data_IF_127123996441
#
_entry.id   IF_127123996441
#
_cell.length_a   1.000
_cell.length_b   1.000
_cell.length_c   1.000
_cell.angle_alpha   90.00
_cell.angle_beta   90.00
_cell.angle_gamma   90.00
#
_symmetry.space_group_name_H-M   'P 1'
#
loop_
_entity.id
_entity.type
_entity.pdbx_description
1 polymer ?
#
# COMPACT_ATOMS: atom_id res chain seq x y z
N UNK A 1 -15.90 10.62 25.41
CA UNK A 1 -16.40 10.95 24.39
C UNK A 1 -16.85 10.06 23.20
N UNK A 2 -16.06 9.35 23.21
CA UNK A 2 -16.54 8.08 22.25
C UNK A 2 -17.96 7.36 22.30
N UNK A 3 -17.58 7.03 23.56
CA UNK A 3 -19.06 6.06 23.59
C UNK A 3 -20.61 7.34 23.60
N UNK A 4 -20.22 8.63 24.12
CA UNK A 4 -21.58 9.12 23.48
C UNK A 4 -21.71 9.93 21.90
N UNK A 5 -20.67 9.78 21.36
CA UNK A 5 -20.88 9.57 19.65
C UNK A 5 -21.52 8.72 18.84
N UNK A 6 -21.35 7.59 19.62
CA UNK A 6 -21.63 6.22 19.34
C UNK A 6 -23.11 6.18 19.64
N UNK A 7 -23.26 6.41 20.78
CA UNK A 7 -24.52 6.10 21.07
C UNK A 7 -25.68 7.22 20.98
N UNK A 8 -25.19 8.23 19.96
CA UNK A 8 -25.93 9.29 19.77
C UNK A 8 -26.42 8.62 17.95
N UNK A 9 -25.26 8.58 17.58
CA UNK A 9 -25.13 8.28 15.82
C UNK A 9 -25.58 7.36 15.16
N UNK A 10 -25.54 5.56 16.10
CA UNK A 10 -25.87 4.14 15.39
C UNK A 10 -27.07 4.27 16.22
N UNK A 11 -27.47 4.25 16.96
CA UNK A 11 -28.98 4.10 17.26
C UNK A 11 -29.56 4.78 16.96
N UNK A 12 -29.60 6.44 16.90
CA UNK A 12 -31.03 7.38 16.21
C UNK A 12 -30.74 7.21 15.04
N UNK A 13 -29.89 6.84 14.03
CA UNK A 13 -30.19 6.10 12.39
C UNK A 13 -30.51 4.99 12.76
N UNK A 14 -30.59 3.85 13.81
CA UNK A 14 -31.89 2.87 13.45
C UNK A 14 -32.87 3.05 13.93
N UNK A 15 -32.93 3.71 14.83
CA UNK A 15 -34.44 4.38 15.27
C UNK A 15 -35.23 4.75 14.20
N UNK A 16 -34.46 5.78 13.03
CA UNK A 16 -35.29 6.79 12.49
C UNK A 16 -35.36 5.66 10.93
N UNK A 17 -34.94 4.69 11.02
CA UNK A 17 -34.66 3.42 9.73
C UNK A 17 -35.92 2.81 10.34
N UNK A 18 -35.90 2.50 11.59
CA UNK A 18 -37.27 1.36 11.86
C UNK A 18 -38.31 2.18 11.61
N UNK A 19 -38.80 3.40 11.95
CA UNK A 19 -40.11 4.04 11.45
C UNK A 19 -39.90 4.96 10.08
N UNK A 20 -39.14 5.29 9.82
CA UNK A 20 -39.10 5.49 8.27
C UNK A 20 -39.38 4.48 7.35
N UNK A 21 -39.30 3.20 7.02
CA UNK A 21 -39.47 1.87 6.72
C UNK A 21 -40.80 1.71 7.02
N UNK A 22 -40.99 1.89 7.95
CA UNK A 22 -42.82 1.23 8.63
C UNK A 22 -43.74 2.27 7.80
N UNK A 23 -43.27 3.56 7.81
CA UNK A 23 -44.28 4.68 7.60
C UNK A 23 -44.21 4.40 5.95
N UNK A 24 -43.13 4.62 4.89
CA UNK A 24 -43.07 4.13 3.46
C UNK A 24 -44.19 2.48 3.26
N UNK A 25 -43.69 1.61 3.62
CA UNK A 25 -44.83 0.41 3.39
C UNK A 25 -46.10 0.70 3.99
N UNK A 26 -46.41 1.43 4.96
CA UNK A 26 -47.89 1.78 5.09
C UNK A 26 -48.27 2.43 3.69
N UNK A 27 -47.83 3.40 3.07
CA UNK A 27 -48.69 4.24 2.20
C UNK A 27 -47.83 3.66 0.81
N UNK A 28 -47.77 2.57 0.77
CA UNK A 28 -47.72 1.69 -0.71
C UNK A 28 -47.07 1.97 -1.94
N UNK A 29 -46.30 3.36 -1.76
CA UNK A 29 -45.45 4.28 -2.97
C UNK A 29 -44.74 2.67 -2.99
N UNK A 30 -44.36 2.30 -4.51
CA UNK A 30 -43.48 2.24 -5.10
C UNK A 30 -42.39 3.40 -5.09
N UNK A 31 -40.87 2.96 -4.38
CA UNK A 31 -40.04 3.63 -4.51
C UNK A 31 -39.99 4.55 -3.16
N UNK A 32 -38.52 4.74 -3.08
CA UNK A 32 -37.60 5.42 -2.78
C UNK A 32 -37.42 6.32 -1.29
N UNK A 33 -36.28 5.14 -0.54
CA UNK A 33 -35.55 5.72 0.66
C UNK A 33 -33.41 6.06 0.52
N UNK A 34 -33.65 7.45 0.88
CA UNK A 34 -31.96 7.17 0.85
C UNK A 34 -31.68 7.73 2.09
N UNK A 35 -30.24 7.98 3.03
CA UNK A 35 -30.55 8.14 4.26
C UNK A 35 -28.88 8.61 3.81
N UNK A 36 -28.85 10.12 4.57
CA UNK A 36 -27.80 11.29 3.96
C UNK A 36 -26.70 10.42 5.25
N UNK A 37 -25.33 10.46 5.44
CA UNK A 37 -24.55 10.13 5.80
C UNK A 37 -22.89 10.35 5.80
N UNK A 38 -22.46 11.46 6.41
CA UNK A 38 -20.99 11.58 6.24
C UNK A 38 -19.78 10.71 7.02
N UNK A 39 -19.05 10.51 6.32
CA UNK A 39 -17.73 9.58 6.47
C UNK A 39 -17.22 10.95 7.08
N UNK A 40 -16.22 10.56 8.14
CA UNK A 40 -15.05 11.37 8.73
C UNK A 40 -13.80 10.73 7.84
N UNK A 41 -12.97 11.10 7.52
CA UNK A 41 -11.42 10.82 7.33
C UNK A 41 -10.33 10.47 8.25
N UNK A 42 -10.02 9.08 8.75
CA UNK A 42 -9.08 9.01 9.69
C UNK A 42 -7.66 10.02 10.10
N UNK A 43 -7.94 10.99 10.90
CA UNK A 43 -6.69 11.96 11.08
C UNK A 43 -6.17 11.65 13.04
N UNK A 44 -5.81 12.11 13.14
CA UNK A 44 -5.29 11.85 14.98
C UNK A 44 -5.94 12.79 15.42
N UNK A 45 -6.63 12.39 16.46
CA UNK A 45 -7.92 12.75 17.06
C UNK A 45 -9.64 12.41 16.58
N UNK A 46 -9.65 11.67 15.20
CA UNK A 46 -10.87 11.40 14.67
C UNK A 46 -11.73 10.38 15.39
N UNK A 47 -11.03 9.46 15.96
CA UNK A 47 -11.13 7.67 15.88
C UNK A 47 -12.66 8.09 16.20
N UNK A 48 -13.39 8.71 17.47
CA UNK A 48 -14.27 8.57 17.61
C UNK A 48 -15.33 9.21 16.22
N UNK A 49 -14.95 9.61 15.78
CA UNK A 49 -16.33 10.48 15.07
C UNK A 49 -16.03 9.14 13.28
N UNK A 50 -15.14 8.51 13.46
CA UNK A 50 -14.64 7.58 12.24
C UNK A 50 -15.41 6.24 12.25
N UNK A 51 -15.42 6.22 14.01
CA UNK A 51 -16.00 5.10 14.41
C UNK A 51 -17.68 4.63 14.12
N UNK A 52 -17.76 5.46 14.38
CA UNK A 52 -19.48 5.96 14.98
C UNK A 52 -19.72 6.50 13.37
N UNK A 53 -19.09 7.09 12.77
CA UNK A 53 -19.61 7.27 11.51
C UNK A 53 -19.46 6.06 10.18
N UNK A 54 -18.40 5.47 10.03
CA UNK A 54 -18.27 4.10 9.35
C UNK A 54 -19.45 3.16 9.84
N UNK A 55 -20.14 3.26 11.45
CA UNK A 55 -20.67 2.34 11.30
C UNK A 55 -21.90 2.36 11.19
N UNK A 56 -22.67 3.78 10.72
CA UNK A 56 -23.63 4.18 10.26
C UNK A 56 -23.76 3.55 8.80
N UNK A 57 -22.72 3.66 8.02
CA UNK A 57 -22.45 2.85 6.39
C UNK A 57 -22.85 1.56 6.45
N UNK A 58 -22.39 0.30 7.61
CA UNK A 58 -22.49 -0.69 7.57
C UNK A 58 -23.68 -0.56 8.08
N UNK A 59 -24.38 0.26 8.88
CA UNK A 59 -25.90 -0.24 9.10
C UNK A 59 -26.56 0.33 8.06
N UNK A 60 -26.48 1.14 7.34
CA UNK A 60 -27.08 1.38 5.52
C UNK A 60 -27.03 0.80 4.62
N UNK A 61 -26.24 -0.36 4.68
CA UNK A 61 -25.86 -1.15 3.35
C UNK A 61 -26.68 -2.75 3.64
N UNK A 62 -26.72 -3.03 5.34
CA UNK A 62 -27.56 -3.82 5.77
C UNK A 62 -29.21 -3.67 5.38
N UNK A 63 -29.64 -2.26 6.13
CA UNK A 63 -30.69 -2.17 5.72
C UNK A 63 -31.17 -2.37 4.57
N UNK A 64 -30.35 -2.04 2.97
CA UNK A 64 -30.03 -1.83 1.83
C UNK A 64 -30.92 -3.49 1.24
N UNK A 65 -30.61 -4.37 1.31
CA UNK A 65 -30.44 -5.84 1.60
C UNK A 65 -32.04 -6.58 2.52
N UNK A 66 -32.11 -5.52 3.60
CA UNK A 66 -33.00 -6.05 4.08
C UNK A 66 -34.47 -5.55 3.66
N UNK A 67 -34.44 -4.59 3.05
CA UNK A 67 -35.38 -3.58 2.11
C UNK A 67 -35.71 -4.01 0.82
N UNK A 68 -34.78 -4.98 0.35
CA UNK A 68 -34.65 -4.98 -1.28
C UNK A 68 -36.22 -5.52 -1.25
N UNK A 69 -36.60 -7.07 -0.58
CA UNK A 69 -37.80 -8.09 -0.71
C UNK A 69 -39.32 -6.60 -0.74
N UNK A 70 -39.18 -5.88 -0.08
CA UNK A 70 -40.00 -4.27 -0.37
C UNK A 70 -40.17 -3.41 -1.15
N UNK A 71 -39.72 -3.61 -2.09
CA UNK A 71 -39.27 -2.34 -3.30
C UNK A 71 -38.67 -1.29 -3.05
N UNK A 72 -37.60 -1.39 -1.10
CA UNK A 72 -37.06 -0.05 -0.68
C UNK A 72 -35.61 0.18 -1.35
N UNK A 73 -35.38 0.82 -1.82
CA UNK A 73 -34.37 1.23 -2.43
C UNK A 73 -33.18 2.00 -1.24
N UNK A 74 -32.13 1.84 -0.85
CA UNK A 74 -31.12 2.90 0.25
C UNK A 74 -30.07 3.02 -0.16
N UNK A 75 -29.74 3.63 -0.09
CA UNK A 75 -28.14 4.42 -0.18
C UNK A 75 -27.73 5.48 0.34
N UNK A 76 -26.64 5.56 0.43
CA UNK A 76 -25.59 6.35 1.51
C UNK A 76 -25.28 7.94 0.10
N UNK A 77 -24.91 8.55 0.99
CA UNK A 77 -25.05 9.63 0.51
C UNK A 77 -23.80 10.42 1.06
N UNK A 78 -22.68 10.60 0.56
CA UNK A 78 -21.17 11.44 1.75
C UNK A 78 -21.06 12.94 1.02
N UNK A 79 -21.47 13.70 1.49
CA UNK A 79 -21.23 15.08 1.51
C UNK A 79 -19.44 15.19 1.20
N UNK A 80 -18.78 15.64 0.44
CA UNK A 80 -17.35 16.54 0.17
C UNK A 80 -17.56 17.79 0.74
N UNK A 81 -16.77 18.50 0.22
CA UNK A 81 -16.50 20.10 0.39
C UNK A 81 -18.14 20.64 -0.13
N UNK A 82 -18.70 20.39 1.11
CA UNK A 82 -20.09 21.64 0.54
C UNK A 82 -20.39 22.99 1.11
N UNK A 83 -20.81 23.92 0.71
CA UNK A 83 -20.46 25.23 1.35
C UNK A 83 -21.94 25.05 2.28
N UNK A 84 -21.83 25.37 3.52
CA UNK A 84 -22.99 25.20 4.90
C UNK A 84 -22.87 25.91 5.37
N UNK A 85 -23.90 26.72 5.97
CA UNK A 85 -23.79 27.11 7.62
C UNK A 85 -23.23 27.00 8.65
N UNK A 86 -23.12 25.57 8.26
CA UNK A 86 -22.65 24.47 9.28
C UNK A 86 -20.71 24.72 9.22
N UNK A 87 -20.26 24.97 8.25
CA UNK A 87 -19.40 24.51 7.86
C UNK A 87 -18.61 26.00 7.79
N UNK A 88 -19.09 26.95 8.25
CA UNK A 88 -18.48 28.23 8.34
C UNK A 88 -17.88 28.40 9.80
N UNK A 89 -19.11 27.67 10.76
CA UNK A 89 -18.23 27.09 12.16
C UNK A 89 -17.26 26.09 12.55
N UNK A 90 -17.46 25.41 11.88
CA UNK A 90 -16.43 24.16 12.25
C UNK A 90 -15.13 23.99 11.65
N UNK A 91 -15.11 24.92 9.96
CA UNK A 91 -13.70 24.47 9.97
C UNK A 91 -12.96 25.49 10.73
N UNK A 92 -13.21 26.44 11.56
CA UNK A 92 -12.75 27.47 12.13
C UNK A 92 -11.98 26.72 13.37
N UNK A 93 -12.60 25.12 13.83
CA UNK A 93 -11.96 24.77 14.99
C UNK A 93 -11.15 23.24 15.16
N UNK A 94 -10.83 23.15 14.02
CA UNK A 94 -10.27 21.94 13.93
C UNK A 94 -8.55 21.87 12.36
N UNK A 95 -8.71 22.43 11.97
CA UNK A 95 -7.49 22.20 11.08
C UNK A 95 -6.67 23.60 10.16
N UNK A 96 -7.19 24.70 10.42
CA UNK A 96 -6.26 25.82 9.99
C UNK A 96 -6.28 27.02 11.17
N UNK A 97 -5.18 27.68 10.99
CA UNK A 97 -4.93 28.82 11.79
C UNK A 97 -6.10 30.44 11.34
N UNK A 98 -6.35 30.37 10.26
CA UNK A 98 -7.49 31.19 9.83
C UNK A 98 -8.50 30.14 8.90
N UNK A 99 -9.71 31.52 9.09
CA UNK A 99 -11.09 31.12 8.10
C UNK A 99 -10.77 31.63 6.94
N UNK A 100 -9.56 32.36 6.24
CA UNK A 100 -9.09 32.26 5.09
C UNK A 100 -8.62 31.26 4.08
N UNK A 101 -7.83 30.65 4.96
CA UNK A 101 -6.70 29.32 4.92
C UNK A 101 -7.72 28.14 5.18
N UNK A 102 -8.37 28.45 5.79
CA UNK A 102 -9.61 27.02 5.94
C UNK A 102 -10.71 27.22 4.67
N UNK A 103 -10.70 28.10 3.99
CA UNK A 103 -11.59 28.24 2.89
C UNK A 103 -10.66 27.48 1.86
N UNK A 104 -9.55 28.36 1.52
CA UNK A 104 -8.80 28.40 0.42
C UNK A 104 -8.01 26.97 -0.01
N UNK A 105 -7.75 26.11 1.48
CA UNK A 105 -6.77 25.03 0.95
C UNK A 105 -7.67 23.65 1.12
N UNK A 106 -8.65 23.32 1.49
CA UNK A 106 -9.23 22.51 0.86
C UNK A 106 -9.79 22.58 -0.35
N UNK A 107 -10.28 23.40 -1.00
CA UNK A 107 -10.96 23.82 -2.43
C UNK A 107 -9.67 23.70 -3.27
N UNK A 108 -8.32 23.75 -2.91
CA UNK A 108 -7.19 23.80 -3.94
C UNK A 108 -6.54 22.43 -3.63
N UNK A 109 -6.72 21.29 -2.56
CA UNK A 109 -6.77 20.31 -2.36
C UNK A 109 -7.54 19.17 -3.27
N UNK A 110 -8.92 19.29 -3.60
CA UNK A 110 -10.04 18.96 -4.30
C UNK A 110 -9.51 18.75 -6.14
N UNK A 111 -9.83 17.69 -6.32
CA UNK A 111 -9.71 17.61 -7.87
C UNK A 111 -10.25 18.35 -8.39
N UNK A 112 -11.75 19.21 -8.78
CA UNK A 112 -12.16 20.07 -9.25
C UNK A 112 -12.08 21.96 -8.88
N UNK A 113 -10.67 21.68 -7.65
CA UNK A 113 -10.82 23.03 -7.32
C UNK A 113 -11.58 24.02 -6.60
N UNK A 114 -12.37 23.43 -6.36
CA UNK A 114 -13.89 24.12 -5.68
C UNK A 114 -14.74 23.30 -4.76
N UNK A 115 -15.40 23.68 -4.19
CA UNK A 115 -16.68 23.64 -2.92
C UNK A 115 -17.45 23.04 -4.03
N UNK A 116 -18.49 22.02 -3.68
CA UNK A 116 -20.11 21.34 -4.34
C UNK A 116 -20.60 22.46 -3.76
N UNK A 117 -21.81 23.03 -4.46
CA UNK A 117 -23.13 23.40 -3.58
C UNK A 117 -24.03 22.20 -2.96
N UNK A 118 -24.95 23.57 -2.13
CA UNK A 118 -26.18 22.69 -1.47
C UNK A 118 -26.86 22.37 -2.52
N UNK A 119 -27.32 23.34 -3.03
CA UNK A 119 -27.94 23.00 -4.46
C UNK A 119 -27.44 21.51 -5.92
N UNK A 120 -25.84 21.43 -5.97
CA UNK A 120 -26.07 19.99 -5.85
C UNK A 120 -25.87 18.99 -5.93
N UNK A 121 -25.37 18.63 -4.22
CA UNK A 121 -25.67 18.02 -2.82
C UNK A 121 -27.61 17.30 -3.04
N UNK A 122 -28.47 18.64 -3.13
CA UNK A 122 -29.52 18.17 -3.22
C UNK A 122 -30.50 17.64 -4.46
N UNK A 123 -29.32 18.02 -5.81
CA UNK A 123 -30.17 17.72 -7.01
C UNK A 123 -29.36 16.20 -6.91
N UNK A 124 -28.66 15.46 -6.32
CA UNK A 124 -28.06 14.19 -6.37
C UNK A 124 -29.33 13.29 -5.45
N UNK A 125 -29.50 14.23 -4.47
CA UNK A 125 -30.81 13.14 -3.70
C UNK A 125 -32.00 13.06 -4.02
N UNK A 126 -32.20 14.10 -4.99
CA UNK A 126 -34.02 13.91 -5.33
C UNK A 126 -33.27 13.25 -6.90
N UNK A 127 -32.03 12.95 -7.21
CA UNK A 127 -32.11 11.71 -8.65
C UNK A 127 -31.43 10.88 -7.58
N UNK A 128 -31.39 10.46 -6.48
CA UNK A 128 -31.29 8.79 -5.70
C UNK A 128 -32.92 8.61 -5.28
N UNK A 129 -33.61 9.68 -4.98
CA UNK A 129 -35.01 9.94 -4.66
C UNK A 129 -35.73 9.73 -5.99
N UNK A 130 -35.12 9.52 -7.26
CA UNK A 130 -36.21 9.23 -8.53
C UNK A 130 -36.16 8.19 -9.02
N UNK A 131 -36.92 8.10 -10.21
CA UNK A 131 -37.35 6.67 -10.89
C UNK A 131 -36.32 6.32 -11.54
N UNK A 132 -35.38 7.21 -12.45
CA UNK A 132 -34.31 7.44 -13.29
C UNK A 132 -33.37 6.33 -12.44
N UNK A 133 -33.42 6.53 -10.97
CA UNK A 133 -32.52 5.66 -10.00
C UNK A 133 -32.49 3.89 -9.87
N UNK A 134 -33.84 3.86 -10.86
CA UNK A 134 -34.57 2.18 -9.79
C UNK A 134 -33.61 0.99 -9.94
N UNK A 135 -31.90 1.31 -10.29
CA UNK A 135 -31.46 0.06 -10.31
C UNK A 135 -30.53 0.69 -9.13
N UNK A 136 -30.11 1.70 -8.68
CA UNK A 136 -29.39 2.16 -7.23
C UNK A 136 -29.74 1.77 -6.05
N UNK A 137 -29.29 1.28 -5.69
CA UNK A 137 -29.96 0.40 -4.10
C UNK A 137 -28.43 0.06 -3.39
N UNK A 138 -28.29 0.29 -2.31
CA UNK A 138 -26.86 -0.04 -1.59
C UNK A 138 -25.58 0.66 -1.94
N UNK A 139 -25.76 1.62 -2.71
CA UNK A 139 -24.75 2.12 -3.28
C UNK A 139 -24.24 3.33 -2.31
N UNK A 140 -23.28 3.52 -2.05
CA UNK A 140 -21.87 4.01 -1.40
C UNK A 140 -21.59 5.55 -2.41
N UNK A 141 -22.18 6.82 -2.08
CA UNK A 141 -22.51 7.98 -3.45
C UNK A 141 -21.69 8.80 -2.89
N UNK A 142 -19.82 9.25 -3.15
CA UNK A 142 -19.11 9.71 -2.40
C UNK A 142 -19.25 11.00 -3.28
N UNK A 143 -19.44 12.24 -3.00
CA UNK A 143 -19.29 13.73 -3.75
C UNK A 143 -18.25 14.49 -3.34
N UNK A 144 -17.25 14.11 -2.53
CA UNK A 144 -15.70 14.01 -2.08
C UNK A 144 -14.80 13.01 -2.91
N UNK A 145 -14.23 13.34 -3.93
CA UNK A 145 -12.88 13.18 -4.40
C UNK A 145 -11.65 13.94 -3.33
N UNK A 146 -11.28 13.66 -2.38
CA UNK A 146 -10.39 14.04 -1.87
C UNK A 146 -9.27 13.51 -2.66
N UNK A 147 -7.83 14.07 -2.76
CA UNK A 147 -6.89 13.61 -3.73
C UNK A 147 -6.47 12.03 -3.04
N UNK A 148 -7.46 11.31 -2.01
CA UNK A 148 -7.07 10.04 -1.41
C UNK A 148 -8.13 8.94 -1.66
N UNK A 149 -9.03 9.47 -2.64
CA UNK A 149 -10.07 8.27 -2.84
C UNK A 149 -10.51 7.90 -4.63
N UNK A 150 -10.00 8.54 -5.37
CA UNK A 150 -9.48 7.78 -6.60
C UNK A 150 -8.50 7.74 -6.24
N UNK A 151 -8.43 6.40 -6.77
CA UNK A 151 -6.92 6.34 -7.69
C UNK A 151 -7.46 6.60 -9.03
N UNK A 152 -6.90 8.38 -9.84
CA UNK A 152 -6.41 8.42 -10.43
C UNK A 152 -5.38 7.00 -10.59
N UNK A 153 -5.50 6.29 -11.98
CA UNK A 153 -4.38 5.87 -12.34
C UNK A 153 -3.73 6.85 -12.65
N UNK A 154 -2.81 7.07 -11.60
CA UNK A 154 -1.10 7.57 -11.82
C UNK A 154 -0.56 6.58 -12.32
N UNK A 155 -1.38 6.35 -13.61
CA UNK A 155 -0.53 6.07 -14.99
C UNK A 155 0.77 6.23 -15.10
N UNK A 156 1.26 5.51 -14.38
CA UNK A 156 2.83 5.31 -14.24
C UNK A 156 3.41 6.26 -15.45
N UNK A 157 4.12 7.15 -15.89
CA UNK A 157 4.98 6.72 -17.11
C UNK A 157 5.43 5.89 -17.75
N UNK A 158 5.26 4.95 -18.50
CA UNK A 158 6.46 3.48 -18.80
C UNK A 158 7.24 4.24 -19.84
N UNK A 159 7.27 5.22 -20.45
CA UNK A 159 8.12 5.75 -21.58
C UNK A 159 9.65 5.59 -21.58
N UNK A 160 9.95 5.95 -20.33
CA UNK A 160 11.41 5.93 -20.25
C UNK A 160 11.85 5.59 -18.70
N UNK A 161 13.22 4.99 -18.69
CA UNK A 161 13.79 4.61 -17.35
C UNK A 161 13.49 5.89 -16.28
N UNK A 162 13.94 6.95 -16.47
CA UNK A 162 13.93 8.35 -15.44
C UNK A 162 12.40 8.26 -14.88
N UNK A 163 11.41 8.32 -15.98
CA UNK A 163 10.14 8.00 -15.58
C UNK A 163 9.81 7.02 -14.65
N UNK A 164 9.99 5.97 -14.81
CA UNK A 164 10.20 4.12 -14.38
C UNK A 164 10.43 4.42 -12.80
N UNK A 165 11.62 5.33 -12.85
CA UNK A 165 12.41 5.04 -11.60
C UNK A 165 12.71 6.08 -10.60
N UNK A 166 11.63 7.09 -10.87
CA UNK A 166 11.17 8.52 -10.27
C UNK A 166 11.55 8.11 -8.33
N UNK A 167 12.29 9.05 -7.64
CA UNK A 167 12.62 8.59 -6.65
C UNK A 167 11.90 8.73 -5.64
N UNK A 168 10.82 9.29 -5.36
CA UNK A 168 9.22 10.15 -4.93
C UNK A 168 8.49 8.28 -4.73
N UNK A 169 8.29 7.31 -5.76
CA UNK A 169 7.59 6.60 -6.18
C UNK A 169 8.70 4.96 -5.96
N UNK A 170 9.89 4.97 -5.67
CA UNK A 170 10.70 3.81 -5.93
C UNK A 170 11.07 3.74 -4.61
N UNK A 171 11.37 2.11 -4.43
CA UNK A 171 12.05 1.75 -3.58
C UNK A 171 13.23 0.87 -3.35
N UNK A 172 14.54 1.43 -3.12
CA UNK A 172 15.30 0.09 -3.18
C UNK A 172 15.62 -0.91 -2.14
N UNK A 173 15.86 -1.94 -2.64
CA UNK A 173 15.65 -3.43 -1.87
C UNK A 173 17.09 -4.04 -2.03
N UNK A 174 17.48 -4.14 -0.49
CA UNK A 174 18.89 -4.77 -0.43
C UNK A 174 18.42 -6.23 0.10
N UNK A 175 18.58 -7.30 -0.84
CA UNK A 175 18.14 -8.57 0.04
C UNK A 175 19.44 -9.35 0.56
N UNK A 176 19.56 -9.62 1.51
CA UNK A 176 19.98 -10.78 2.13
C UNK A 176 21.41 -10.53 1.97
N UNK A 177 22.05 -9.73 2.44
CA UNK A 177 23.48 -9.22 2.57
C UNK A 177 23.65 -9.14 3.86
N UNK A 178 23.74 -10.42 4.58
CA UNK A 178 24.17 -11.33 5.63
C UNK A 178 25.68 -11.89 5.77
N UNK A 179 26.00 -12.09 6.69
CA UNK A 179 27.45 -13.05 6.91
C UNK A 179 27.08 -14.39 6.15
N UNK A 180 25.68 -15.68 6.53
CA UNK A 180 25.46 -16.27 5.79
C UNK A 180 25.84 -16.84 4.57
N UNK A 181 26.03 -15.89 3.76
CA UNK A 181 25.72 -15.72 2.18
C UNK A 181 27.24 -15.26 2.15
N UNK A 182 27.85 -14.09 2.92
CA UNK A 182 29.01 -13.61 2.00
C UNK A 182 30.11 -13.64 2.95
N UNK A 183 30.20 -14.45 4.34
CA UNK A 183 31.72 -14.67 4.78
C UNK A 183 31.95 -16.28 4.92
N UNK A 184 33.13 -16.69 4.61
CA UNK A 184 33.81 -18.00 5.23
C UNK A 184 32.85 -18.82 6.40
N UNK A 185 32.61 -19.72 6.15
CA UNK A 185 31.91 -20.81 7.47
C UNK A 185 30.72 -20.78 6.98
N UNK A 186 30.19 -19.31 6.41
CA UNK A 186 28.13 -19.46 5.99
C UNK A 186 27.49 -20.56 5.11
N UNK A 187 26.39 -19.99 5.40
CA UNK A 187 25.50 -20.96 4.38
C UNK A 187 26.34 -21.32 2.73
N UNK A 188 26.60 -20.14 2.03
CA UNK A 188 26.52 -20.58 0.99
C UNK A 188 28.01 -20.92 0.46
N UNK A 189 29.58 -20.52 1.46
CA UNK A 189 30.73 -21.46 1.59
C UNK A 189 30.31 -22.70 2.12
N UNK A 190 29.72 -23.26 2.86
CA UNK A 190 29.47 -24.28 3.48
C UNK A 190 28.51 -25.58 1.83
N UNK A 191 27.99 -24.51 1.08
CA UNK A 191 27.43 -25.04 -0.17
C UNK A 191 28.36 -25.53 -1.28
N UNK A 192 29.75 -24.68 -0.44
CA UNK A 192 30.74 -24.83 -2.14
C UNK A 192 30.52 -23.67 -3.03
N UNK A 193 29.55 -22.66 -2.45
CA UNK A 193 28.96 -21.35 -3.73
C UNK A 193 30.38 -20.40 -3.33
N UNK A 194 30.88 -19.51 -4.62
CA UNK A 194 31.96 -19.20 -4.74
C UNK A 194 31.36 -17.62 -4.15
N UNK A 195 31.80 -17.19 -2.59
CA UNK A 195 32.07 -16.40 -1.63
C UNK A 195 32.53 -14.91 -2.52
N UNK A 196 33.24 -15.02 -2.62
CA UNK A 196 34.47 -13.76 -3.65
C UNK A 196 33.95 -12.78 -4.29
N UNK A 197 32.67 -13.36 -5.14
CA UNK A 197 31.77 -12.50 -5.91
C UNK A 197 30.66 -11.92 -5.10
N UNK A 198 29.87 -12.58 -3.95
CA UNK A 198 28.91 -11.80 -3.33
C UNK A 198 30.23 -10.42 -1.98
N UNK A 199 30.97 -11.23 -1.69
CA UNK A 199 31.97 -9.88 -0.91
C UNK A 199 32.17 -8.81 -1.66
N UNK A 200 32.73 -8.98 -3.22
CA UNK A 200 32.70 -7.79 -4.30
C UNK A 200 31.91 -6.65 -4.41
N UNK A 201 30.45 -7.66 -4.41
CA UNK A 201 28.90 -7.42 -4.67
C UNK A 201 28.89 -6.11 -3.28
N UNK A 202 29.28 -6.45 -2.15
CA UNK A 202 29.14 -5.61 -0.49
C UNK A 202 29.51 -4.38 -1.10
N UNK A 203 31.13 -4.42 -1.72
CA UNK A 203 31.69 -3.29 -2.19
C UNK A 203 31.16 -2.46 -2.69
N UNK A 204 30.40 -2.97 -4.01
CA UNK A 204 29.24 -2.22 -5.45
C UNK A 204 28.41 -1.49 -4.71
N UNK A 205 27.41 -1.99 -3.81
CA UNK A 205 26.93 -1.68 -2.89
C UNK A 205 26.91 -0.99 -1.97
N UNK A 206 27.99 -0.62 -1.22
CA UNK A 206 27.94 0.73 -0.78
C UNK A 206 28.01 2.09 -1.13
N UNK A 207 29.26 1.86 -2.20
CA UNK A 207 29.38 3.08 -3.25
C UNK A 207 28.24 3.24 -3.44
N UNK A 208 27.11 2.28 -4.29
CA UNK A 208 26.11 2.87 -4.62
C UNK A 208 24.78 3.90 -3.49
N UNK A 209 25.14 2.90 -2.65
CA UNK A 209 24.42 3.33 -1.36
C UNK A 209 24.90 4.65 -0.80
N UNK A 210 25.88 4.94 -1.30
CA UNK A 210 26.46 6.67 -1.05
C UNK A 210 25.91 7.58 -1.58
N UNK A 211 25.18 7.23 -2.70
CA UNK A 211 24.80 8.00 -3.92
C UNK A 211 23.24 7.67 -3.45
N UNK A 212 22.64 6.27 -3.35
CA UNK A 212 21.33 6.99 -3.45
C UNK A 212 20.37 7.02 -2.26
N UNK A 213 21.36 7.37 -0.72
CA UNK A 213 20.59 7.51 0.53
C UNK A 213 20.55 8.78 0.06
N UNK A 214 21.14 9.92 -1.48
CA UNK A 214 20.36 11.53 -0.97
C UNK A 214 19.78 11.66 -1.71
N UNK A 215 19.24 10.38 -2.71
CA UNK A 215 18.06 10.93 -3.53
C UNK A 215 16.88 9.56 -2.91
N UNK A 216 16.73 8.50 -2.79
CA UNK A 216 15.96 7.82 -2.36
C UNK A 216 15.69 7.90 -0.94
N UNK A 217 14.29 7.94 -0.42
CA UNK A 217 13.61 7.76 0.90
C UNK A 217 13.21 6.52 1.57
N UNK A 218 13.41 5.12 0.43
CA UNK A 218 13.09 4.24 0.85
C UNK A 218 14.08 3.46 0.26
N UNK A 219 14.46 3.11 1.73
CA UNK A 219 16.14 1.87 1.28
C UNK A 219 15.13 0.95 2.01
N UNK A 220 15.67 -0.27 2.13
CA UNK A 220 14.74 -1.39 2.70
C UNK A 220 15.71 -2.40 2.53
N UNK A 221 16.18 -2.75 3.88
CA UNK A 221 17.22 -4.12 4.08
C UNK A 221 15.77 -5.37 4.50
N UNK A 222 16.54 -6.32 3.36
CA UNK A 222 15.53 -7.50 3.84
C UNK A 222 17.00 -8.13 3.90
N UNK A 223 15.68 -9.23 5.36
CA UNK A 223 17.02 -10.09 6.23
C UNK A 223 16.36 -11.59 5.95
N UNK A 224 16.65 -12.36 5.73
CA UNK A 224 16.35 -13.98 6.20
C UNK A 224 16.13 -14.39 7.85
N UNK A 225 15.48 -14.27 8.23
CA UNK A 225 15.21 -14.99 9.40
C UNK A 225 14.69 -16.15 10.18
N UNK A 226 15.04 -16.91 10.44
CA UNK A 226 15.02 -18.43 11.10
C UNK A 226 13.72 -18.13 12.37
N UNK A 227 13.17 -18.50 12.40
CA UNK A 227 11.85 -18.71 13.91
C UNK A 227 11.68 -20.25 13.35
N UNK A 228 12.13 -20.98 14.60
CA UNK A 228 11.93 -22.51 14.81
C UNK A 228 11.07 -23.12 14.21
N UNK A 229 9.62 -22.15 15.09
CA UNK A 229 8.27 -23.01 14.55
C UNK A 229 7.38 -22.60 13.23
N UNK A 230 8.48 -21.80 13.03
CA UNK A 230 7.75 -21.00 11.22
C UNK A 230 9.29 -22.44 10.13
N UNK A 231 9.69 -23.34 10.86
CA UNK A 231 10.49 -24.21 9.74
C UNK A 231 9.95 -24.96 9.33
N UNK A 232 9.35 -25.40 8.12
CA UNK A 232 8.48 -26.62 7.33
C UNK A 232 9.57 -27.87 7.32
N UNK A 233 8.85 -28.81 6.95
CA UNK A 233 9.10 -30.08 6.96
C UNK A 233 10.17 -30.28 5.09
N UNK A 234 9.47 -29.33 4.44
CA UNK A 234 9.37 -29.03 3.31
C UNK A 234 11.08 -28.69 3.05
N UNK A 235 10.93 -27.54 3.49
CA UNK A 235 11.52 -26.28 3.89
C UNK A 235 13.48 -26.95 3.98
N UNK A 236 13.50 -27.93 5.17
CA UNK A 236 14.47 -28.37 6.12
C UNK A 236 14.36 -29.60 4.94
N UNK A 237 13.72 -29.96 3.98
CA UNK A 237 13.98 -31.09 3.73
C UNK A 237 14.69 -30.91 1.86
N UNK A 238 15.02 -29.44 1.38
CA UNK A 238 16.27 -29.02 0.53
C UNK A 238 17.66 -29.10 0.91
N UNK A 239 17.13 -28.61 2.38
CA UNK A 239 18.89 -28.82 2.68
C UNK A 239 19.01 -30.16 3.00
N UNK A 240 18.58 -30.96 3.30
CA UNK A 240 18.81 -32.47 3.49
C UNK A 240 19.70 -33.08 2.17
N UNK A 241 18.87 -32.76 1.36
CA UNK A 241 18.87 -33.22 -0.11
C UNK A 241 20.43 -32.64 -0.52
N UNK A 242 20.56 -31.54 -0.56
CA UNK A 242 22.04 -30.77 -0.71
C UNK A 242 23.25 -31.36 0.16
N UNK A 243 23.10 -32.33 1.37
CA UNK A 243 23.68 -32.78 2.21
C UNK A 243 24.12 -31.69 3.41
N UNK A 244 23.43 -30.11 3.33
CA UNK A 244 23.63 -29.18 4.22
C UNK A 244 22.59 -29.73 5.52
N UNK A 245 23.25 -29.37 6.60
CA UNK A 245 22.31 -29.40 7.74
C UNK A 245 22.15 -27.13 8.02
N UNK A 246 21.22 -26.83 7.75
CA UNK A 246 20.51 -25.44 8.17
C UNK A 246 20.36 -25.39 9.54
N UNK A 247 21.53 -25.33 10.71
CA UNK A 247 21.36 -24.77 12.12
C UNK A 247 20.97 -23.29 12.01
N UNK A 248 20.40 -22.75 13.06
CA UNK A 248 20.49 -21.76 13.16
C UNK A 248 21.75 -20.97 13.63
N UNK A 249 22.10 -19.73 13.39
CA UNK A 249 23.79 -19.23 14.22
C UNK A 249 23.33 -17.59 13.86
N UNK A 250 22.82 -16.95 15.01
CA UNK A 250 23.05 -15.55 15.67
C UNK A 250 23.90 -14.73 14.84
N UNK A 251 25.58 -15.22 14.54
CA UNK A 251 26.61 -14.48 14.26
C UNK A 251 26.50 -14.53 12.66
N UNK A 252 26.04 -15.65 12.12
CA UNK A 252 26.08 -15.79 10.78
C UNK A 252 24.39 -14.81 10.08
N UNK A 253 23.95 -14.58 11.26
CA UNK A 253 22.09 -14.35 10.73
C UNK A 253 23.14 -12.25 10.55
N UNK A 254 23.60 -11.90 10.78
CA UNK A 254 24.26 -10.08 11.42
C UNK A 254 24.49 -9.73 9.87
N UNK A 255 24.16 -8.60 9.14
CA UNK A 255 24.15 -8.01 8.29
C UNK A 255 26.00 -7.93 8.20
N UNK A 256 26.30 -8.12 6.43
CA UNK A 256 27.72 -7.91 5.92
C UNK A 256 27.83 -6.91 5.55
N UNK A 257 28.81 -6.05 6.20
CA UNK A 257 29.52 -4.52 5.08
C UNK A 257 28.08 -3.75 4.72
N UNK A 258 27.06 -4.35 4.33
CA UNK A 258 26.35 -3.09 4.08
C UNK A 258 25.16 -3.57 5.00
N UNK A 259 25.21 -2.24 5.99
CA UNK A 259 24.16 -2.04 7.58
C UNK A 259 23.38 -1.06 6.90
N UNK A 260 22.37 -1.48 7.52
CA UNK A 260 20.78 -0.50 7.55
C UNK A 260 21.63 1.01 8.02
N UNK A 261 21.13 2.46 8.31
CA UNK A 261 21.13 2.86 8.98
C UNK A 261 19.97 3.50 9.08
N UNK A 262 19.88 4.88 10.40
CA UNK A 262 18.68 5.29 11.20
C UNK A 262 17.86 5.48 9.84
N UNK A 263 16.29 5.53 10.37
CA UNK A 263 15.79 5.44 9.31
C UNK A 263 15.17 4.69 7.98
N UNK A 264 15.91 3.38 7.93
CA UNK A 264 15.96 2.68 7.02
C UNK A 264 15.65 1.83 7.45
N UNK A 265 14.19 1.30 6.68
CA UNK A 265 13.35 -0.21 7.22
C UNK A 265 14.28 -1.32 6.64
N UNK A 266 14.17 -2.61 7.82
CA UNK A 266 14.70 -3.53 7.67
C UNK A 266 13.41 -4.78 7.66
N UNK A 267 13.35 -5.64 6.93
CA UNK A 267 12.18 -6.82 6.87
C UNK A 267 12.65 -8.03 7.22
N UNK A 268 12.27 -9.00 7.95
CA UNK A 268 12.43 -10.03 8.28
C UNK A 268 11.81 -10.81 7.57
N UNK A 269 12.43 -11.75 6.90
CA UNK A 269 12.07 -12.88 6.20
C UNK A 269 12.21 -13.96 6.31
N UNK A 270 11.13 -14.78 6.12
CA UNK A 270 11.18 -16.25 6.04
C UNK A 270 11.21 -17.34 5.13
N UNK A 271 10.46 -16.79 4.20
CA UNK A 271 11.01 -17.47 2.55
C UNK A 271 11.97 -16.83 1.77
N UNK A 272 11.98 -16.69 0.37
CA UNK A 272 12.67 -16.38 -0.55
C UNK A 272 12.16 -14.90 -0.64
N UNK A 273 10.97 -14.81 -1.22
CA UNK A 273 10.27 -13.76 -1.20
C UNK A 273 10.27 -12.74 0.35
N UNK A 274 10.05 -11.78 0.43
CA UNK A 274 9.51 -10.78 1.59
C UNK A 274 8.56 -10.40 1.42
N UNK A 275 7.62 -10.80 0.40
CA UNK A 275 6.34 -10.10 0.12
C UNK A 275 5.36 -11.83 1.06
N UNK A 276 6.16 -12.88 1.11
CA UNK A 276 5.65 -13.84 1.60
C UNK A 276 5.30 -13.73 3.55
N UNK A 277 4.30 -13.94 3.96
CA UNK A 277 4.18 -13.79 5.39
C UNK A 277 4.99 -12.62 6.45
N UNK A 278 5.16 -11.35 5.34
CA UNK A 278 5.61 -10.40 6.10
C UNK A 278 5.03 -9.23 5.73
N UNK A 279 4.96 -7.89 6.23
CA UNK A 279 4.26 -6.84 6.11
C UNK A 279 4.88 -6.06 4.76
N UNK A 280 5.66 -6.49 4.38
CA UNK A 280 6.55 -5.65 2.63
C UNK A 280 5.68 -4.98 2.17
N UNK A 281 4.29 -5.71 1.97
CA UNK A 281 3.65 -5.30 1.05
C UNK A 281 2.89 -4.33 1.42
N UNK A 282 2.22 -4.23 2.55
CA UNK A 282 1.89 -3.50 3.48
C UNK A 282 2.21 -2.00 3.49
N UNK A 283 3.73 -1.96 4.25
CA UNK A 283 4.71 -1.50 3.99
C UNK A 283 4.66 -0.10 2.44
N UNK A 284 4.92 -1.21 1.54
CA UNK A 284 5.12 -0.18 0.39
C UNK A 284 4.09 0.26 0.07
N UNK A 285 2.40 -0.15 -0.35
CA UNK A 285 1.62 0.75 -0.37
C UNK A 285 1.26 1.96 0.64
N UNK A 286 1.28 1.48 1.97
CA UNK A 286 1.22 3.12 2.50
C UNK A 286 2.22 3.97 2.06
N UNK A 287 3.64 3.93 1.73
CA UNK A 287 4.35 4.50 1.30
C UNK A 287 4.26 4.94 0.02
N UNK A 288 3.23 4.34 -0.84
CA UNK A 288 2.93 4.62 -2.73
C UNK A 288 3.89 4.15 -3.42
N UNK A 289 4.79 3.35 -2.87
CA UNK A 289 5.49 2.90 -3.90
C UNK A 289 4.96 1.89 -5.20
N UNK A 290 6.08 2.15 -6.21
CA UNK A 290 5.65 1.84 -7.35
C UNK A 290 6.69 0.71 -8.30
N UNK A 291 7.58 1.78 -7.90
CA UNK A 291 8.73 0.53 -8.33
C UNK A 291 9.83 0.20 -7.05
N UNK A 292 10.14 -0.99 -7.54
CA UNK A 292 11.51 -1.91 -6.68
C UNK A 292 12.58 -1.56 -7.43
N UNK A 293 13.67 -1.55 -7.22
CA UNK A 293 14.55 -1.58 -7.73
C UNK A 293 15.48 -2.76 -6.59
N UNK A 294 15.57 -3.67 -7.36
CA UNK A 294 16.02 -5.24 -6.38
C UNK A 294 17.48 -5.38 -6.48
N UNK A 295 17.86 -5.70 -5.24
CA UNK A 295 19.44 -5.88 -5.16
C UNK A 295 19.65 -6.72 -4.26
N UNK A 296 21.11 -7.36 -4.19
CA UNK A 296 21.67 -8.19 -2.99
C UNK A 296 21.73 -10.10 -3.92
N UNK A 297 22.04 -10.52 -3.30
CA UNK A 297 21.68 -11.92 -2.79
C UNK A 297 20.65 -12.52 -2.90
N UNK A 298 20.47 -13.98 -3.35
CA UNK A 298 21.06 -14.21 -4.48
C UNK A 298 20.39 -14.03 -5.84
N UNK A 299 20.93 -13.64 -6.67
CA UNK A 299 19.54 -13.48 -8.33
C UNK A 299 18.74 -14.20 -8.81
N UNK A 300 19.05 -15.74 -8.73
CA UNK A 300 18.60 -17.00 -8.78
C UNK A 300 17.65 -17.11 -8.06
N UNK A 301 17.43 -16.82 -6.99
CA UNK A 301 16.75 -17.32 -5.35
C UNK A 301 15.85 -16.24 -5.08
N UNK A 302 16.61 -15.30 -4.13
CA UNK A 302 15.65 -14.48 -3.62
C UNK A 302 15.40 -13.09 -4.35
N UNK A 303 16.25 -12.58 -5.15
CA UNK A 303 16.18 -11.80 -5.58
C UNK A 303 15.28 -11.94 -7.14
N UNK A 304 15.22 -13.26 -7.76
CA UNK A 304 14.05 -13.57 -8.80
C UNK A 304 12.73 -13.98 -8.04
N UNK A 305 12.76 -14.58 -6.79
CA UNK A 305 11.35 -14.51 -6.01
C UNK A 305 10.90 -13.41 -5.60
N UNK A 306 11.92 -12.26 -5.36
CA UNK A 306 11.02 -10.78 -5.17
C UNK A 306 10.51 -10.16 -6.22
N UNK A 307 11.23 -10.45 -7.75
CA UNK A 307 10.63 -9.71 -8.68
C UNK A 307 9.77 -10.44 -8.91
N UNK A 308 9.90 -11.87 -9.31
CA UNK A 308 8.51 -12.03 -9.62
C UNK A 308 7.04 -12.13 -9.24
N UNK A 309 7.61 -12.22 -7.72
CA UNK A 309 6.18 -11.43 -6.82
C UNK A 309 5.98 -9.90 -6.79
N UNK A 310 6.64 -9.47 -7.06
CA UNK A 310 6.45 -7.79 -7.22
C UNK A 310 5.74 -7.41 -8.31
N UNK A 311 5.94 -8.21 -9.58
CA UNK A 311 5.66 -7.91 -10.73
C UNK A 311 3.89 -8.39 -10.69
N UNK A 312 3.89 -9.53 -9.80
CA UNK A 312 2.51 -10.25 -10.04
C UNK A 312 1.65 -9.72 -8.93
N UNK A 313 2.05 -8.23 -8.11
CA UNK A 313 1.29 -7.06 -7.57
C UNK A 313 1.87 -5.50 -7.91
N UNK A 314 1.41 -5.60 -9.14
CA UNK A 314 1.73 -4.61 -10.35
C UNK A 314 2.45 -3.38 -9.80
N UNK A 315 3.81 -4.05 -9.26
CA UNK A 315 5.00 -3.27 -9.29
C UNK A 315 6.10 -3.41 -10.30
N UNK A 316 6.23 -2.18 -11.00
CA UNK A 316 7.38 -2.03 -11.76
C UNK A 316 8.74 -2.50 -11.27
N UNK A 317 9.33 -3.38 -11.80
CA UNK A 317 10.55 -4.67 -10.88
C UNK A 317 11.79 -4.03 -12.06
N UNK A 318 12.88 -3.51 -11.10
CA UNK A 318 14.18 -2.71 -11.79
C UNK A 318 15.22 -4.00 -11.26
N UNK A 319 15.93 -4.56 -11.85
CA UNK A 319 17.00 -4.93 -11.77
C UNK A 319 18.94 -4.12 -12.04
N UNK A 320 19.32 -3.54 -11.41
CA UNK A 320 20.51 -3.47 -11.68
C UNK A 320 21.67 -4.46 -11.78
N UNK A 321 21.89 -5.02 -12.77
CA UNK A 321 22.89 -6.74 -12.47
C UNK A 321 24.04 -6.43 -11.97
N UNK A 322 24.50 -5.35 -11.93
CA UNK A 322 26.11 -5.26 -11.32
C UNK A 322 25.64 -5.25 -9.80
N UNK A 323 24.66 -4.89 -9.23
CA UNK A 323 24.29 -4.70 -7.86
C UNK A 323 23.66 -6.28 -7.09
N UNK A 324 23.92 -7.29 -7.94
CA UNK A 324 22.66 -8.59 -7.41
C UNK A 324 24.47 -9.16 -8.04
N UNK A 325 24.17 -10.80 -7.11
CA UNK A 325 25.20 -11.77 -7.25
C UNK A 325 24.27 -13.75 -7.43
N UNK A 326 24.56 -13.99 -8.39
CA UNK A 326 23.83 -15.69 -8.29
C UNK A 326 24.41 -16.52 -7.47
N UNK A 327 24.03 -17.64 -7.36
CA UNK A 327 24.95 -18.68 -6.60
C UNK A 327 25.88 -19.10 -7.96
N UNK A 328 26.04 -19.05 -9.12
CA UNK A 328 27.35 -19.66 -9.88
C UNK A 328 26.92 -18.31 -11.14
N UNK A 329 27.60 -18.00 -11.61
CA UNK A 329 27.63 -16.79 -12.63
C UNK A 329 26.67 -17.54 -13.93
N UNK A 330 26.17 -18.69 -14.37
CA UNK A 330 25.18 -19.20 -15.29
C UNK A 330 23.90 -18.84 -14.77
N UNK A 331 23.92 -19.10 -13.20
CA UNK A 331 21.84 -18.91 -12.76
C UNK A 331 21.70 -17.38 -12.34
N UNK A 332 23.05 -16.81 -12.12
CA UNK A 332 22.70 -15.55 -12.36
C UNK A 332 21.96 -14.93 -13.80
N UNK A 333 23.30 -15.24 -14.95
CA UNK A 333 22.59 -14.98 -16.28
C UNK A 333 21.12 -15.54 -16.74
N UNK A 334 21.49 -16.74 -16.64
CA UNK A 334 19.63 -17.66 -16.45
C UNK A 334 18.66 -16.47 -16.08
N UNK A 335 18.70 -16.48 -14.49
CA UNK A 335 17.72 -15.44 -13.70
C UNK A 335 17.25 -13.78 -14.44
N UNK A 336 19.00 -13.26 -14.58
CA UNK A 336 18.54 -11.78 -15.10
C UNK A 336 17.81 -11.75 -16.54
N UNK A 337 18.11 -12.62 -17.76
CA UNK A 337 17.26 -13.09 -18.79
C UNK A 337 16.07 -13.24 -19.01
N UNK A 338 15.56 -14.03 -17.81
CA UNK A 338 14.07 -14.39 -17.65
C UNK A 338 13.44 -13.34 -17.03
N UNK A 339 14.36 -12.95 -16.05
CA UNK A 339 13.35 -11.44 -15.11
C UNK A 339 13.39 -10.57 -16.42
N UNK A 340 14.21 -9.82 -17.18
CA UNK A 340 14.37 -9.33 -18.31
C UNK A 340 13.26 -9.33 -19.30
N UNK A 341 12.73 -10.74 -19.40
CA UNK A 341 11.66 -10.62 -20.63
C UNK A 341 10.11 -11.30 -19.75
N UNK A 342 10.25 -11.33 -18.75
CA UNK A 342 8.88 -11.38 -18.23
C UNK A 342 8.37 -10.81 -16.55
N UNK A 343 9.42 -10.52 -16.15
CA UNK A 343 8.97 -10.01 -14.89
C UNK A 343 9.39 -8.50 -13.93
N UNK A 344 10.52 -7.94 -15.26
CA UNK A 344 10.89 -6.75 -14.72
C UNK A 344 11.99 -6.29 -16.13
N UNK A 345 12.98 -5.17 -15.96
CA UNK A 345 13.64 -4.41 -16.73
C UNK A 345 14.99 -4.45 -15.99
N UNK A 346 16.32 -5.11 -17.02
CA UNK A 346 17.44 -5.10 -16.45
C UNK A 346 18.29 -3.85 -16.36
N UNK A 347 19.50 -3.06 -15.98
CA UNK A 347 19.80 -1.92 -16.02
C UNK A 347 21.43 -2.07 -15.67
N UNK A 348 22.25 -1.00 -15.31
CA UNK A 348 23.18 -0.58 -15.17
C UNK A 348 23.17 -0.17 -13.67
N UNK A 349 23.55 0.22 -12.56
CA UNK A 349 23.09 0.86 -11.15
C UNK A 349 24.01 2.25 -11.74
N UNK A 350 24.71 2.43 -12.76
CA UNK A 350 24.95 3.76 -13.21
C UNK A 350 24.08 4.26 -14.29
N UNK A 351 22.72 3.96 -14.62
CA UNK A 351 21.80 4.28 -15.51
C UNK A 351 21.07 5.35 -14.81
N UNK A 352 20.93 4.09 -13.37
CA UNK A 352 20.35 4.87 -12.41
C UNK A 352 20.53 6.09 -11.62
N UNK A 353 21.97 6.17 -11.54
CA UNK A 353 22.98 7.30 -11.16
C UNK A 353 21.93 8.40 -11.88
N UNK A 354 22.23 8.70 -13.37
CA UNK A 354 22.07 9.44 -14.29
C UNK A 354 20.83 9.91 -14.25
N UNK A 355 19.54 8.67 -14.21
CA UNK A 355 17.83 9.35 -13.86
C UNK A 355 18.05 10.05 -12.76
N UNK A 356 18.85 9.80 -11.62
CA UNK A 356 18.55 10.64 -10.61
C UNK A 356 19.65 12.33 -10.46
N UNK A 357 20.01 12.58 -11.92
CA UNK A 357 21.06 13.22 -11.59
C UNK A 357 21.87 13.69 -10.57
N UNK A 358 22.85 12.39 -10.89
CA UNK A 358 24.06 11.96 -9.45
C UNK A 358 25.08 11.41 -10.75
#
# INVERSE_FOLDING_TARGET
>A
MFDRMVAVNLPGVLHSLKYAISDIEKHGGQYRYSVFHCEVKGSAGTSADCASKNGVEGIMQAAAIECAPFGIRVNTVHPGLITTRVAEGHVRVCYYDTPEEGKKAPAESAPLKRYGSLEQEVALMLYLVSDESRYCTHGIIRLMVEKGLCNEEVIMDMSNLRSKVAPERSALIIIDMQKDYCSEGGIFHRMGYDIKSAKALAARLNDFLGHARKVLKNIIHVKMTKIDSLSSSTALEQYRRLGVNRQYDPAFSEFYEVLPQEGEVVIPKYRHSPFVSTYFDQLLRIRQIQTLIVTGLATNVCVESTARDGFARDYHVVIPEDLTEGTSLEAKKWSLSNINLFFGEIVQSQDLLRCWDL
#
